data_IF_116584615001
#
_entry.id   IF_116584615001
#
_cell.length_a   1.000
_cell.length_b   1.000
_cell.length_c   1.000
_cell.angle_alpha   90.00
_cell.angle_beta   90.00
_cell.angle_gamma   90.00
#
_symmetry.space_group_name_H-M   'P 1'
#
loop_
_entity.id
_entity.type
_entity.pdbx_description
1 polymer ?
#
# COMPACT_ATOMS: atom_id res chain seq x y z
N UNK A 1 -29.70 3.52 19.11
CA UNK A 1 -28.81 5.04 19.94
C UNK A 1 -27.53 3.87 19.67
N UNK A 2 -26.70 4.94 19.16
CA UNK A 2 -25.01 4.86 18.59
C UNK A 2 -24.18 5.12 19.94
N UNK A 3 -23.31 4.13 20.10
CA UNK A 3 -22.45 4.19 21.40
C UNK A 3 -21.11 3.95 20.70
N UNK A 4 -19.83 4.93 21.24
CA UNK A 4 -18.46 4.58 20.39
C UNK A 4 -17.32 4.36 21.86
N UNK A 5 -16.86 3.35 21.90
CA UNK A 5 -15.88 2.68 22.75
C UNK A 5 -14.64 2.30 22.57
N UNK A 6 -14.03 2.90 22.99
CA UNK A 6 -12.37 2.33 22.84
C UNK A 6 -12.47 0.87 23.22
N UNK A 7 -11.29 0.36 22.05
CA UNK A 7 -11.07 -0.96 22.21
C UNK A 7 -10.05 -1.11 23.33
N UNK A 8 -10.59 -2.22 24.49
CA UNK A 8 -9.15 -2.03 25.56
C UNK A 8 -9.28 -3.77 25.65
N UNK A 9 -10.23 -4.43 25.40
CA UNK A 9 -10.25 -6.17 25.96
C UNK A 9 -10.19 -7.08 24.81
N UNK A 10 -9.62 -8.16 25.13
CA UNK A 10 -9.59 -9.32 24.16
C UNK A 10 -10.76 -9.21 22.91
N UNK A 11 -11.56 -9.05 23.85
CA UNK A 11 -12.77 -9.44 23.42
C UNK A 11 -13.56 -8.41 22.23
N UNK A 12 -12.91 -7.13 22.65
CA UNK A 12 -13.13 -5.67 21.60
C UNK A 12 -12.43 -6.01 20.68
N UNK A 13 -11.05 -6.27 20.68
CA UNK A 13 -10.71 -6.91 19.79
C UNK A 13 -10.80 -7.89 18.40
N UNK A 14 -11.07 -8.66 19.08
CA UNK A 14 -12.52 -9.97 18.26
C UNK A 14 -13.04 -9.47 17.91
N UNK A 15 -13.99 -8.23 18.25
CA UNK A 15 -15.36 -7.91 17.81
C UNK A 15 -14.70 -6.92 16.67
N UNK A 16 -13.34 -6.20 17.15
CA UNK A 16 -13.00 -5.50 15.72
C UNK A 16 -12.62 -5.96 14.58
N UNK A 17 -11.84 -7.43 14.52
CA UNK A 17 -11.80 -7.88 13.69
C UNK A 17 -12.72 -8.23 12.72
N UNK A 18 -14.34 -8.54 13.85
CA UNK A 18 -15.28 -9.29 12.72
C UNK A 18 -16.03 -8.13 11.87
N UNK A 19 -15.74 -6.82 12.23
CA UNK A 19 -16.56 -5.50 11.62
C UNK A 19 -16.50 -6.16 10.02
N UNK A 20 -15.28 -6.65 9.47
CA UNK A 20 -15.11 -6.67 7.74
C UNK A 20 -15.82 -7.57 7.39
N UNK A 21 -16.29 -8.82 8.73
CA UNK A 21 -17.52 -9.89 7.97
C UNK A 21 -18.75 -9.67 8.35
N UNK A 22 -19.34 -8.23 8.68
CA UNK A 22 -20.55 -7.78 8.23
C UNK A 22 -20.22 -6.61 7.14
N UNK A 23 -19.60 -6.08 6.85
CA UNK A 23 -18.92 -4.56 6.35
C UNK A 23 -19.73 -5.23 4.94
N UNK A 24 -18.71 -6.23 4.56
CA UNK A 24 -18.15 -6.95 3.37
C UNK A 24 -19.50 -8.19 3.28
N UNK A 25 -20.35 -8.22 3.65
CA UNK A 25 -21.08 -9.50 3.71
C UNK A 25 -21.98 -9.84 2.21
N UNK A 26 -21.64 -10.51 1.63
CA UNK A 26 -21.64 -10.86 -0.11
C UNK A 26 -21.17 -10.07 -1.06
N UNK A 27 -19.97 -9.60 -0.77
CA UNK A 27 -19.10 -8.96 -1.45
C UNK A 27 -18.28 -10.47 -2.27
N UNK A 28 -18.17 -10.55 -3.36
CA UNK A 28 -17.70 -11.38 -4.61
C UNK A 28 -15.89 -11.12 -3.83
N UNK A 29 -15.79 -9.97 -4.21
CA UNK A 29 -14.21 -9.40 -3.95
C UNK A 29 -13.13 -9.66 -2.99
N UNK A 30 -14.30 -9.26 -1.50
CA UNK A 30 -13.52 -9.41 -0.30
C UNK A 30 -12.93 -10.67 -0.17
N UNK A 31 -11.56 -10.76 0.34
CA UNK A 31 -10.73 -11.95 0.58
C UNK A 31 -10.88 -11.67 2.13
N UNK A 32 -11.10 -13.18 2.64
CA UNK A 32 -11.00 -13.56 3.95
C UNK A 32 -10.06 -12.92 4.93
N UNK A 33 -8.99 -13.00 4.31
CA UNK A 33 -8.29 -12.67 5.23
C UNK A 33 -7.61 -11.21 5.13
N UNK A 34 -7.09 -10.32 5.75
CA UNK A 34 -6.41 -9.03 5.18
C UNK A 34 -4.42 -9.63 5.02
N UNK A 35 -4.11 -9.13 4.14
CA UNK A 35 -2.80 -9.16 3.83
C UNK A 35 -1.88 -9.41 4.82
N UNK A 36 -2.11 -7.78 5.08
CA UNK A 36 -1.44 -7.39 6.83
C UNK A 36 -2.19 -8.19 7.98
N UNK A 37 -1.14 -8.50 8.91
CA UNK A 37 -1.96 -9.33 10.11
C UNK A 37 -2.32 -8.08 11.03
N UNK A 38 -3.69 -8.03 11.19
CA UNK A 38 -3.99 -6.35 12.11
C UNK A 38 -3.56 -6.90 13.56
N UNK A 39 -3.58 -8.18 13.76
CA UNK A 39 -2.60 -8.38 14.93
C UNK A 39 -1.16 -7.82 15.47
N UNK A 40 -0.22 -8.22 14.38
CA UNK A 40 1.04 -7.38 14.37
C UNK A 40 1.52 -5.81 14.08
N UNK A 41 -0.24 -5.74 13.90
CA UNK A 41 -0.33 -4.14 13.54
C UNK A 41 -0.36 -3.08 14.70
N UNK A 42 -1.69 -3.72 15.30
CA UNK A 42 -2.22 -2.64 16.22
C UNK A 42 -2.23 -3.52 17.57
N UNK A 43 -1.90 -4.40 17.74
CA UNK A 43 -2.23 -5.60 19.27
C UNK A 43 -0.60 -5.81 19.65
N UNK A 44 0.15 -5.95 18.47
CA UNK A 44 1.92 -6.65 18.96
C UNK A 44 2.39 -6.06 17.94
N UNK A 45 2.62 -4.48 17.76
CA UNK A 45 2.80 -3.84 16.72
C UNK A 45 4.76 -4.07 17.05
N UNK A 46 5.20 -3.86 15.70
CA UNK A 46 7.05 -4.08 15.92
C UNK A 46 7.37 -3.09 16.51
N UNK A 47 8.40 -2.86 17.77
CA UNK A 47 9.39 -2.07 18.53
C UNK A 47 9.44 -0.78 17.52
N UNK A 48 9.42 -0.83 16.67
CA UNK A 48 9.41 0.55 15.79
C UNK A 48 8.50 1.32 15.17
N UNK A 49 6.85 0.40 15.29
CA UNK A 49 5.85 1.42 15.44
C UNK A 49 5.84 1.60 16.49
N UNK A 50 5.59 0.94 17.53
CA UNK A 50 5.49 0.67 19.13
C UNK A 50 6.33 2.22 19.87
N UNK A 51 6.90 2.55 19.34
CA UNK A 51 8.11 3.31 19.42
C UNK A 51 7.72 5.04 19.33
N UNK A 52 7.14 5.06 17.87
CA UNK A 52 7.29 6.77 17.23
C UNK A 52 5.46 6.45 16.76
N UNK A 53 4.58 5.65 17.36
CA UNK A 53 3.02 5.72 16.99
C UNK A 53 2.45 5.62 18.10
N UNK A 54 1.49 6.59 18.88
CA UNK A 54 0.38 6.03 19.64
C UNK A 54 -0.62 6.20 18.97
N UNK A 55 -1.16 5.20 18.98
CA UNK A 55 -2.51 4.42 18.63
C UNK A 55 -3.24 4.01 19.55
N UNK A 56 -5.26 4.39 19.14
CA UNK A 56 -6.12 4.07 19.55
C UNK A 56 -7.53 3.68 18.61
N UNK A 57 -8.02 2.49 19.04
CA UNK A 57 -8.73 1.53 18.41
C UNK A 57 -10.08 1.98 18.82
N UNK A 58 -11.07 2.07 18.22
CA UNK A 58 -12.70 2.57 18.59
C UNK A 58 -13.76 1.61 17.80
N UNK A 59 -14.59 1.42 18.42
CA UNK A 59 -15.88 0.48 17.85
C UNK A 59 -17.14 1.17 18.07
N UNK A 60 -17.89 1.14 17.06
CA UNK A 60 -19.18 1.97 16.99
C UNK A 60 -20.33 0.62 17.29
N UNK A 61 -20.76 0.57 18.37
CA UNK A 61 -22.16 -0.08 18.36
C UNK A 61 -23.55 0.17 18.41
N UNK A 62 -24.47 -0.46 17.50
CA UNK A 62 -25.49 -0.38 17.41
C UNK A 62 -26.74 -1.05 18.10
N UNK A 63 -27.29 -0.69 19.35
CA UNK A 63 -27.91 -1.44 20.58
C UNK A 63 -27.54 -2.49 20.79
N UNK A 64 -25.88 -2.61 21.25
CA UNK A 64 -25.21 -3.34 22.24
C UNK A 64 -24.66 -4.19 20.69
N UNK A 65 -24.64 -4.05 19.48
CA UNK A 65 -24.28 -4.90 18.29
C UNK A 65 -23.14 -3.95 17.78
N UNK A 66 -21.70 -4.68 17.26
CA UNK A 66 -20.66 -3.83 16.90
C UNK A 66 -21.25 -3.91 14.95
N UNK A 67 -21.14 -2.56 14.77
CA UNK A 67 -21.45 -2.14 13.48
C UNK A 67 -20.60 -1.06 12.61
N UNK A 68 -19.80 -0.63 13.48
CA UNK A 68 -18.04 -0.15 12.72
C UNK A 68 -16.89 -0.04 14.00
N UNK A 69 -15.53 0.42 13.14
CA UNK A 69 -14.70 0.19 13.53
C UNK A 69 -13.89 1.71 13.40
N UNK A 70 -12.82 2.25 14.12
CA UNK A 70 -12.03 2.82 13.29
C UNK A 70 -10.89 3.21 14.16
N UNK A 71 -9.24 3.57 13.42
CA UNK A 71 -8.21 3.61 14.46
C UNK A 71 -7.57 5.42 14.12
N UNK A 72 -7.43 5.63 15.17
CA UNK A 72 -6.65 7.21 15.49
C UNK A 72 -5.38 7.04 15.79
N UNK A 73 -4.29 7.28 14.80
CA UNK A 73 -3.18 7.27 15.34
C UNK A 73 -2.24 9.09 15.03
N UNK A 74 -1.36 8.80 16.18
CA UNK A 74 -0.52 10.02 16.10
C UNK A 74 1.20 9.20 15.85
N UNK A 75 1.59 9.95 14.55
CA UNK A 75 3.10 9.35 13.87
C UNK A 75 3.69 10.58 14.76
N UNK A 76 4.77 10.35 15.81
CA UNK A 76 5.59 11.20 16.23
C UNK A 76 6.93 11.19 15.52
N UNK A 77 6.97 10.68 14.80
CA UNK A 77 8.12 10.81 14.02
C UNK A 77 7.67 11.55 12.37
N UNK A 78 6.52 11.27 11.94
CA UNK A 78 6.00 12.41 10.93
C UNK A 78 5.89 13.90 11.80
N UNK A 79 5.45 13.97 12.76
CA UNK A 79 5.17 15.24 13.19
C UNK A 79 6.77 16.16 13.37
N UNK A 80 7.75 15.37 14.09
CA UNK A 80 9.08 15.68 14.57
C UNK A 80 9.78 15.67 13.39
N UNK A 81 9.29 15.31 12.40
CA UNK A 81 10.09 15.29 10.80
C UNK A 81 9.72 16.64 10.15
N UNK A 82 8.03 16.81 9.72
CA UNK A 82 7.50 17.90 9.38
C UNK A 82 7.21 18.94 10.10
N UNK A 83 7.10 18.96 11.48
CA UNK A 83 6.81 20.08 11.96
C UNK A 83 5.34 20.42 11.89
N UNK A 84 4.67 19.41 11.19
CA UNK A 84 3.45 19.72 11.24
C UNK A 84 2.20 18.88 12.08
N UNK A 85 1.22 19.44 12.53
CA UNK A 85 0.24 19.06 13.78
C UNK A 85 -0.96 18.22 13.11
N UNK A 86 -0.46 17.44 12.40
CA UNK A 86 -1.45 16.61 12.05
C UNK A 86 -1.45 14.95 12.48
N UNK A 87 -2.74 14.64 12.82
CA UNK A 87 -3.15 13.11 13.16
C UNK A 87 -3.65 12.12 12.58
N UNK A 88 -3.42 10.95 11.87
CA UNK A 88 -4.03 10.12 10.72
C UNK A 88 -5.32 9.44 11.48
N UNK A 89 -6.54 9.28 10.65
CA UNK A 89 -6.96 7.89 11.24
C UNK A 89 -7.14 6.69 9.74
N UNK A 90 -7.22 5.70 10.48
CA UNK A 90 -7.24 4.44 9.32
C UNK A 90 -7.94 2.93 9.77
N UNK A 91 -7.90 2.37 8.97
CA UNK A 91 -8.71 0.52 9.25
C UNK A 91 -9.89 0.96 9.74
N UNK A 92 -10.75 2.08 9.16
CA UNK A 92 -11.94 2.21 8.92
C UNK A 92 -12.95 1.24 8.00
N UNK A 93 -14.17 0.85 9.09
CA UNK A 93 -14.79 0.12 8.62
C UNK A 93 -16.24 0.07 9.05
N UNK A 94 -17.52 0.57 8.58
CA UNK A 94 -18.69 0.49 9.22
C UNK A 94 -19.71 0.48 8.00
N UNK A 95 -20.39 -0.17 8.42
CA UNK A 95 -22.45 -0.14 7.69
C UNK A 95 -22.62 1.02 7.31
N UNK A 96 -23.51 0.99 5.99
CA UNK A 96 -23.76 2.49 5.21
C UNK A 96 -25.07 3.19 6.37
N UNK A 97 -24.63 3.58 7.52
CA UNK A 97 -25.10 4.50 8.52
C UNK A 97 -24.52 5.47 8.34
N UNK A 98 -24.68 6.90 8.49
CA UNK A 98 -23.77 8.64 8.70
C UNK A 98 -23.82 8.77 9.86
N UNK A 99 -24.59 7.81 11.24
CA UNK A 99 -24.82 8.30 12.83
C UNK A 99 -23.67 7.46 12.71
N UNK A 100 -23.57 6.05 12.21
CA UNK A 100 -22.12 5.45 12.90
C UNK A 100 -20.67 6.02 12.41
N UNK A 101 -20.72 6.56 11.30
CA UNK A 101 -20.05 7.20 10.43
C UNK A 101 -19.39 8.44 11.41
N UNK A 102 -20.03 9.23 11.86
CA UNK A 102 -19.76 10.29 12.33
C UNK A 102 -19.48 10.04 13.77
N UNK A 103 -19.80 9.52 14.49
CA UNK A 103 -19.40 9.15 15.94
C UNK A 103 -18.25 8.19 15.67
N UNK A 104 -18.00 7.40 14.90
CA UNK A 104 -16.58 6.71 14.83
C UNK A 104 -15.34 8.10 14.38
N UNK A 105 -16.02 8.95 13.43
CA UNK A 105 -14.93 9.65 13.19
C UNK A 105 -14.75 11.19 14.00
N UNK A 106 -15.75 11.21 15.01
CA UNK A 106 -16.10 12.16 16.60
C UNK A 106 -14.60 11.64 17.21
N UNK A 107 -15.47 10.15 17.60
CA UNK A 107 -14.11 9.81 18.45
C UNK A 107 -12.54 9.64 18.04
N UNK A 108 -12.17 9.67 16.90
CA UNK A 108 -11.03 9.79 16.27
C UNK A 108 -10.30 11.11 16.44
N UNK A 109 -11.23 11.64 16.06
CA UNK A 109 -10.90 13.76 15.86
C UNK A 109 -10.92 14.05 17.47
N UNK A 110 -11.75 13.68 18.05
CA UNK A 110 -11.28 13.85 19.74
C UNK A 110 -10.09 13.36 20.77
N UNK A 111 -10.10 12.50 20.28
CA UNK A 111 -8.55 11.61 20.61
C UNK A 111 -7.05 12.29 19.91
N UNK A 112 -7.03 12.78 19.07
CA UNK A 112 -6.38 13.27 18.19
C UNK A 112 -5.74 14.76 18.62
N UNK A 113 -7.28 15.65 18.83
CA UNK A 113 -7.44 16.86 19.38
C UNK A 113 -6.56 16.93 20.75
N UNK A 114 -7.11 16.05 21.73
CA UNK A 114 -6.67 15.96 22.75
C UNK A 114 -5.06 15.77 23.04
N UNK A 115 -4.29 15.89 22.04
CA UNK A 115 -3.06 15.39 22.11
C UNK A 115 -2.34 16.86 21.38
N UNK A 116 -3.25 17.57 20.98
CA UNK A 116 -2.89 19.01 20.56
C UNK A 116 -2.58 18.65 18.84
N UNK A 117 -3.18 17.83 18.48
CA UNK A 117 -3.28 17.71 16.79
C UNK A 117 -4.42 18.54 16.25
N UNK A 118 -4.12 19.40 15.66
CA UNK A 118 -4.85 20.60 14.96
C UNK A 118 -5.29 20.07 13.08
N UNK A 119 -5.01 18.98 13.20
CA UNK A 119 -5.52 18.28 11.62
C UNK A 119 -5.66 16.88 11.97
N UNK A 120 -6.94 15.89 10.97
CA UNK A 120 -6.59 14.36 10.68
C UNK A 120 -6.68 14.33 9.47
N UNK A 121 -6.17 13.61 8.79
CA UNK A 121 -6.04 13.41 7.46
C UNK A 121 -5.85 11.49 7.29
N UNK A 122 -6.27 10.76 6.68
CA UNK A 122 -7.01 9.53 6.09
C UNK A 122 -7.68 9.13 5.15
N UNK A 123 -7.91 8.32 4.65
CA UNK A 123 -7.58 6.73 5.67
C UNK A 123 -5.66 6.43 5.42
N UNK A 124 -5.60 5.88 6.64
CA UNK A 124 -4.00 6.00 6.01
C UNK A 124 -3.58 5.19 7.53
N UNK A 125 -2.48 3.92 7.51
CA UNK A 125 -1.88 3.12 8.20
C UNK A 125 -1.04 4.15 9.04
N UNK A 126 -0.70 3.26 10.06
CA UNK A 126 0.91 3.57 11.07
C UNK A 126 2.09 3.78 9.61
N UNK A 127 1.99 3.47 8.67
CA UNK A 127 2.87 4.15 7.78
C UNK A 127 2.43 3.86 6.31
N UNK A 128 2.46 4.38 4.96
CA UNK A 128 2.20 4.49 4.14
C UNK A 128 2.21 2.95 3.19
N UNK A 129 3.07 2.48 4.06
CA UNK A 129 3.32 0.63 3.39
C UNK A 129 2.43 -0.05 4.02
N UNK A 130 1.43 0.12 5.12
CA UNK A 130 0.22 -0.29 5.61
C UNK A 130 -1.18 -0.56 4.70
N UNK A 131 -1.44 0.61 4.83
CA UNK A 131 -2.23 1.23 3.90
C UNK A 131 -2.84 2.64 3.81
N UNK A 132 -3.10 3.68 2.61
CA UNK A 132 -3.23 5.37 2.09
C UNK A 132 -4.40 5.15 1.19
N UNK A 133 -5.66 5.54 1.68
CA UNK A 133 -6.42 6.48 1.06
C UNK A 133 -7.78 5.02 0.95
N UNK A 134 -9.17 5.32 0.26
CA UNK A 134 -9.58 4.49 -0.06
C UNK A 134 -10.03 4.34 -1.45
N UNK A 135 -10.42 3.26 -2.26
CA UNK A 135 -11.06 3.24 -3.54
C UNK A 135 -12.31 4.60 -3.85
N UNK A 136 -12.19 5.36 -4.27
CA UNK A 136 -13.42 6.33 -4.77
C UNK A 136 -13.93 6.66 -6.19
N UNK A 137 -13.71 5.31 -6.75
CA UNK A 137 -14.21 4.93 -8.54
C UNK A 137 -14.61 3.21 -8.63
N UNK A 138 -15.85 3.73 -9.55
CA UNK A 138 -16.55 2.49 -9.38
C UNK A 138 -16.68 1.27 -10.21
N UNK A 139 -15.18 0.60 -9.85
CA UNK A 139 -14.74 -0.85 -10.70
C UNK A 139 -14.58 -1.85 -10.01
N UNK A 140 -16.10 -2.83 -9.94
CA UNK A 140 -15.69 -4.00 -9.21
C UNK A 140 -14.82 -4.74 -9.36
N UNK A 141 -13.43 -4.79 -8.95
CA UNK A 141 -12.77 -5.86 -9.39
C UNK A 141 -11.63 -6.60 -8.18
N UNK A 142 -11.17 -7.73 -7.98
CA UNK A 142 -10.60 -8.33 -7.14
C UNK A 142 -9.44 -6.98 -6.47
N UNK A 143 -8.96 -6.85 -5.81
CA UNK A 143 -7.96 -5.58 -4.87
C UNK A 143 -6.84 -6.39 -5.37
N UNK A 144 -5.94 -5.51 -5.73
CA UNK A 144 -4.50 -5.56 -6.20
C UNK A 144 -3.63 -5.92 -4.27
N UNK A 145 -2.76 -6.67 -4.31
CA UNK A 145 -2.10 -7.12 -3.19
C UNK A 145 -1.86 -5.77 -2.41
N UNK A 146 -2.23 -5.44 -1.08
CA UNK A 146 -1.93 -4.56 -0.49
C UNK A 146 -1.84 -3.05 -0.90
N UNK A 147 -3.46 -2.68 -1.72
CA UNK A 147 -4.07 -2.14 -2.18
C UNK A 147 -5.92 -2.43 -1.14
N UNK A 148 -6.14 -0.75 -0.95
CA UNK A 148 -7.33 -0.70 -0.40
C UNK A 148 -8.53 -1.11 -0.90
N UNK A 149 -9.52 -2.07 -0.43
CA UNK A 149 -10.60 -2.22 -1.04
C UNK A 149 -11.87 -1.97 0.09
N UNK A 150 -12.88 -1.45 -0.54
CA UNK A 150 -13.76 -0.75 0.67
C UNK A 150 -14.95 -0.34 -0.43
N UNK A 151 -16.27 -0.52 0.48
CA UNK A 151 -17.49 -0.01 -0.02
C UNK A 151 -17.08 1.62 -0.16
N UNK A 152 -17.95 1.85 -1.45
CA UNK A 152 -17.70 3.48 -1.97
C UNK A 152 -18.48 4.59 -1.52
N UNK A 153 -19.69 3.74 -0.22
CA UNK A 153 -20.22 5.23 0.67
C UNK A 153 -19.42 5.67 1.24
N UNK A 154 -18.19 4.85 1.71
CA UNK A 154 -17.15 5.65 2.77
C UNK A 154 -16.78 7.22 2.27
N UNK A 155 -16.98 7.09 0.79
CA UNK A 155 -16.35 8.59 0.35
C UNK A 155 -17.62 9.67 1.11
N UNK A 156 -18.48 9.47 1.17
CA UNK A 156 -20.34 9.86 1.10
C UNK A 156 -19.61 9.72 2.53
N UNK A 157 -19.88 8.95 3.49
CA UNK A 157 -19.43 9.28 5.29
C UNK A 157 -18.32 10.21 5.27
N UNK A 158 -16.75 10.09 5.06
CA UNK A 158 -16.37 11.03 5.00
C UNK A 158 -16.97 12.40 4.46
N UNK A 159 -17.09 12.88 3.46
CA UNK A 159 -17.62 14.16 2.60
C UNK A 159 -18.79 14.75 3.71
N UNK A 160 -19.51 13.77 3.66
CA UNK A 160 -20.79 14.41 4.62
C UNK A 160 -20.39 14.89 6.52
N UNK A 161 -19.48 14.39 6.63
CA UNK A 161 -18.72 14.33 8.45
C UNK A 161 -17.64 15.74 8.15
N UNK A 162 -17.34 15.89 6.91
CA UNK A 162 -16.66 17.74 6.67
C UNK A 162 -15.31 17.04 5.70
N UNK A 163 -14.63 16.10 5.73
CA UNK A 163 -13.98 15.58 5.17
C UNK A 163 -13.23 16.09 3.47
N UNK A 164 -12.12 16.24 3.94
CA UNK A 164 -12.21 17.22 1.98
C UNK A 164 -11.10 15.98 1.53
N UNK A 165 -11.11 15.87 0.30
CA UNK A 165 -10.39 15.19 -0.35
C UNK A 165 -9.17 16.21 -1.09
N UNK A 166 -7.84 15.51 -0.37
CA UNK A 166 -6.35 16.21 -0.56
C UNK A 166 -5.53 15.58 -1.41
N UNK A 167 -5.25 14.17 -1.87
CA UNK A 167 -4.56 13.82 -2.59
C UNK A 167 -5.02 12.61 -2.94
N UNK A 168 -4.87 12.07 -4.38
CA UNK A 168 -5.55 11.34 -5.12
C UNK A 168 -4.11 10.26 -5.24
N UNK A 169 -4.30 8.68 -5.48
CA UNK A 169 -3.42 8.18 -5.97
C UNK A 169 -3.75 7.23 -6.93
N UNK A 170 -3.10 7.14 -8.15
CA UNK A 170 -3.52 5.90 -9.34
C UNK A 170 -2.80 4.91 -9.07
N UNK A 171 -3.70 3.73 -9.70
CA UNK A 171 -3.56 2.49 -10.40
C UNK A 171 -3.56 2.45 -11.59
N UNK A 172 -2.43 2.16 -12.32
CA UNK A 172 -2.34 1.85 -13.61
C UNK A 172 -2.24 0.22 -14.19
N UNK A 173 -3.58 -0.13 -14.61
CA UNK A 173 -3.32 -1.83 -15.30
C UNK A 173 -2.59 -2.13 -16.28
N UNK A 174 -2.08 -2.60 -16.93
CA UNK A 174 -2.05 -3.49 -18.26
C UNK A 174 -2.33 -4.66 -18.23
N UNK A 175 -3.68 -4.75 -18.56
CA UNK A 175 -3.52 -6.09 -18.80
C UNK A 175 -3.33 -6.88 -20.38
N UNK A 176 -2.72 -7.95 -20.47
CA UNK A 176 -2.22 -8.24 -21.67
C UNK A 176 -0.52 -8.28 -21.73
N UNK A 177 0.18 -8.13 -20.87
CA UNK A 177 1.48 -7.96 -21.48
C UNK A 177 1.90 -8.50 -22.56
N UNK A 178 1.34 -9.77 -23.06
CA UNK A 178 1.46 -10.43 -24.45
C UNK A 178 1.05 -9.55 -25.80
N UNK A 179 0.04 -8.81 -25.43
CA UNK A 179 -0.30 -7.79 -26.50
C UNK A 179 0.99 -6.52 -26.18
N UNK A 180 1.21 -6.24 -25.41
CA UNK A 180 2.49 -5.19 -24.94
C UNK A 180 3.66 -5.88 -26.12
N UNK A 181 4.09 -7.14 -25.68
CA UNK A 181 5.00 -7.63 -25.12
C UNK A 181 5.22 -8.53 -27.34
N UNK A 182 4.30 -8.30 -27.89
CA UNK A 182 3.53 -8.82 -29.24
C UNK A 182 3.34 -7.44 -29.90
N UNK A 183 3.11 -6.07 -29.59
CA UNK A 183 2.68 -5.03 -29.91
C UNK A 183 4.46 -4.62 -30.90
N UNK A 184 4.44 -3.81 -32.55
CA UNK A 184 5.68 -3.54 -33.29
C UNK A 184 6.05 -2.38 -31.96
N UNK A 185 5.68 -1.30 -30.94
CA UNK A 185 5.64 -0.43 -30.73
C UNK A 185 6.68 -0.86 -29.30
N UNK A 186 6.21 -2.06 -28.83
CA UNK A 186 7.04 -2.89 -28.15
C UNK A 186 8.91 -3.37 -28.27
N UNK A 187 8.77 -4.04 -29.64
CA UNK A 187 9.92 -4.01 -30.39
C UNK A 187 10.54 -2.69 -30.69
N UNK A 188 10.10 -1.68 -30.88
CA UNK A 188 11.01 -0.68 -30.71
C UNK A 188 11.31 0.02 -29.68
N UNK A 189 11.02 -0.44 -28.06
CA UNK A 189 10.91 0.13 -27.40
C UNK A 189 12.54 -0.65 -26.54
N UNK A 190 12.19 -1.98 -27.11
CA UNK A 190 13.04 -3.17 -26.43
C UNK A 190 14.46 -2.99 -27.41
N UNK A 191 14.65 -2.21 -28.51
CA UNK A 191 15.82 -1.86 -29.26
C UNK A 191 15.88 -0.73 -28.55
N UNK A 192 15.10 0.27 -28.61
CA UNK A 192 15.99 1.48 -27.65
C UNK A 192 16.36 1.22 -26.01
N UNK A 193 15.96 0.26 -25.61
CA UNK A 193 16.22 0.00 -24.29
C UNK A 193 17.76 -0.67 -24.42
N UNK A 194 17.99 -1.59 -25.36
CA UNK A 194 19.17 -2.05 -26.05
C UNK A 194 20.03 -1.57 -26.05
N UNK A 195 19.32 0.18 -26.70
CA UNK A 195 20.95 1.15 -26.72
C UNK A 195 21.42 1.95 -25.94
N UNK A 196 20.11 2.00 -24.83
CA UNK A 196 20.47 3.01 -23.46
C UNK A 196 21.01 2.08 -22.45
N UNK A 197 20.98 0.89 -22.64
CA UNK A 197 21.65 -0.59 -22.33
C UNK A 197 23.08 -0.36 -22.39
N UNK A 198 23.05 -0.48 -23.49
CA UNK A 198 25.08 -0.83 -23.93
C UNK A 198 25.18 0.66 -23.85
N UNK A 199 24.70 2.05 -23.42
CA UNK A 199 25.74 3.20 -23.60
C UNK A 199 26.03 3.36 -22.05
N UNK A 200 25.16 2.77 -21.25
CA UNK A 200 24.92 2.85 -19.35
C UNK A 200 25.91 2.09 -18.36
N UNK A 201 26.51 2.42 -18.09
CA UNK A 201 27.51 1.48 -17.15
C UNK A 201 26.55 0.63 -15.87
N UNK A 202 25.11 1.34 -15.84
CA UNK A 202 24.46 0.76 -14.67
C UNK A 202 24.08 -0.66 -14.92
N UNK A 203 24.18 -1.71 -13.80
CA UNK A 203 24.05 -3.04 -14.01
C UNK A 203 22.58 -3.29 -12.98
N UNK A 204 22.02 -4.23 -13.07
CA UNK A 204 20.85 -4.54 -12.44
C UNK A 204 21.37 -5.55 -11.19
N UNK A 205 21.00 -6.20 -10.18
CA UNK A 205 20.58 -7.66 -9.61
C UNK A 205 19.86 -7.92 -8.80
N UNK A 206 19.10 -8.98 -8.56
CA UNK A 206 18.03 -9.22 -7.86
C UNK A 206 18.59 -9.27 -6.33
N UNK A 207 17.64 -8.85 -5.17
CA UNK A 207 18.13 -8.86 -3.94
C UNK A 207 17.84 -10.79 -3.23
N UNK A 208 18.74 -10.51 -2.46
CA UNK A 208 19.37 -12.01 -1.87
C UNK A 208 18.78 -12.47 -0.36
N UNK A 209 18.45 -13.53 -0.19
CA UNK A 209 18.13 -13.84 1.25
C UNK A 209 19.67 -13.99 2.20
N UNK A 210 20.85 -14.17 1.62
CA UNK A 210 21.77 -13.80 2.21
C UNK A 210 22.43 -12.39 2.52
N UNK A 211 22.47 -11.77 1.76
CA UNK A 211 22.49 -9.46 1.52
C UNK A 211 21.07 -9.17 2.12
N UNK A 212 20.03 -9.92 2.27
CA UNK A 212 18.75 -9.13 2.60
C UNK A 212 19.01 -7.88 3.34
N UNK A 213 19.56 -8.04 4.68
CA UNK A 213 20.07 -7.22 6.20
C UNK A 213 20.54 -5.90 4.94
N UNK A 214 21.82 -6.15 4.62
CA UNK A 214 22.32 -5.19 3.46
C UNK A 214 22.02 -4.43 2.20
N UNK A 215 21.00 -5.25 2.10
CA UNK A 215 19.87 -4.59 0.32
C UNK A 215 19.07 -3.99 1.44
N UNK A 216 18.47 -4.39 2.61
CA UNK A 216 17.52 -2.85 3.32
C UNK A 216 18.15 -2.09 3.68
N UNK A 217 19.22 -1.80 3.64
CA UNK A 217 19.44 -0.62 4.82
C UNK A 217 20.17 0.28 3.22
N UNK A 218 20.72 -0.26 2.02
CA UNK A 218 20.79 0.57 1.16
C UNK A 218 18.85 0.77 0.26
N UNK A 219 18.27 0.36 0.81
CA UNK A 219 16.85 0.56 0.38
C UNK A 219 16.15 1.61 1.02
N UNK A 220 16.60 1.49 2.42
CA UNK A 220 16.28 2.40 2.88
C UNK A 220 16.89 3.89 2.91
N UNK A 221 18.06 3.71 3.12
CA UNK A 221 18.59 5.01 2.44
C UNK A 221 18.52 5.44 0.98
N UNK A 222 18.45 5.08 0.21
CA UNK A 222 17.55 5.30 -0.97
C UNK A 222 16.41 6.00 -0.88
N UNK A 223 15.29 5.25 -0.06
CA UNK A 223 14.13 5.80 0.26
C UNK A 223 13.82 7.42 0.74
N UNK A 224 14.70 7.16 1.96
CA UNK A 224 14.96 8.45 2.52
C UNK A 224 15.59 9.36 2.43
N UNK A 225 16.46 9.29 1.26
CA UNK A 225 16.91 10.57 0.35
C UNK A 225 16.18 10.65 -0.86
N UNK A 226 14.75 9.90 -1.49
CA UNK A 226 14.08 10.19 -2.80
C UNK A 226 12.68 10.63 -2.00
N UNK A 227 12.39 10.40 -1.25
CA UNK A 227 10.89 10.57 -0.79
C UNK A 227 10.88 11.80 0.18
N UNK A 228 11.51 12.75 0.11
CA UNK A 228 11.35 13.62 1.02
C UNK A 228 10.67 14.88 1.10
N UNK A 229 10.16 15.43 -0.36
CA UNK A 229 9.10 15.69 -0.69
C UNK A 229 7.63 15.20 -1.28
N UNK A 230 7.64 13.85 -0.90
CA UNK A 230 6.45 13.17 -1.16
C UNK A 230 5.07 13.24 0.21
N UNK A 231 4.26 13.67 0.22
CA UNK A 231 3.30 13.57 0.80
C UNK A 231 2.97 12.41 1.65
N UNK A 232 3.33 12.31 3.16
CA UNK A 232 2.95 11.52 4.06
C UNK A 232 4.29 11.14 4.43
N UNK A 233 5.67 11.40 3.89
CA UNK A 233 6.81 10.93 4.21
C UNK A 233 7.16 11.02 5.72
N UNK A 234 7.62 10.87 6.53
CA UNK A 234 8.73 10.02 7.45
C UNK A 234 9.90 9.41 7.12
N UNK A 235 10.81 9.50 7.87
CA UNK A 235 12.19 8.90 7.69
C UNK A 235 12.24 7.52 8.01
N UNK A 236 12.21 6.65 7.48
CA UNK A 236 12.35 4.89 7.39
C UNK A 236 13.48 4.53 8.70
N UNK A 237 13.33 3.89 9.28
CA UNK A 237 14.23 3.57 10.55
C UNK A 237 14.28 2.37 9.58
N UNK A 238 15.85 1.56 9.79
CA UNK A 238 16.18 0.14 9.20
C UNK A 238 15.39 -0.62 9.87
N UNK A 239 14.98 -1.24 11.34
CA UNK A 239 14.04 -1.93 11.91
C UNK A 239 12.72 -1.67 11.47
N UNK A 240 12.04 -0.63 11.25
CA UNK A 240 10.82 -1.18 10.34
C UNK A 240 10.66 -1.62 9.20
N UNK A 241 11.87 -0.89 8.22
CA UNK A 241 11.80 -1.59 6.58
C UNK A 241 11.96 -2.96 6.85
N UNK A 242 12.58 -3.29 7.57
CA UNK A 242 13.08 -4.83 7.87
C UNK A 242 12.33 -5.42 8.74
N UNK A 243 11.28 -5.21 9.26
CA UNK A 243 10.09 -5.73 9.88
C UNK A 243 9.28 -6.05 8.59
N UNK A 244 8.88 -5.12 8.11
CA UNK A 244 8.12 -4.56 6.48
C UNK A 244 9.00 -5.70 5.91
N UNK A 245 9.89 -5.93 5.54
CA UNK A 245 10.23 -7.10 4.56
C UNK A 245 9.96 -8.48 4.90
N UNK A 246 10.31 -8.48 6.33
CA UNK A 246 10.44 -9.98 7.02
C UNK A 246 8.81 -10.65 6.54
N UNK A 247 7.73 -9.63 6.50
CA UNK A 247 6.46 -9.64 6.46
C UNK A 247 6.08 -10.13 4.56
N UNK A 248 7.01 -9.61 4.44
CA UNK A 248 6.53 -9.68 2.46
C UNK A 248 7.37 -10.96 2.06
N UNK A 249 9.01 -11.37 2.45
CA UNK A 249 9.91 -12.62 2.22
C UNK A 249 8.73 -13.77 2.01
N UNK A 250 7.97 -14.28 2.15
CA UNK A 250 7.33 -15.34 1.71
C UNK A 250 6.64 -15.32 0.71
N UNK A 251 6.44 -14.17 0.06
CA UNK A 251 5.55 -14.21 -0.91
C UNK A 251 5.83 -12.64 -1.88
N UNK A 252 7.09 -12.72 -1.59
CA UNK A 252 7.94 -11.94 -2.67
C UNK A 252 8.81 -13.11 -3.78
N UNK A 253 8.67 -12.48 -5.14
CA UNK A 253 9.47 -13.29 -6.01
C UNK A 253 10.98 -12.50 -6.22
N UNK A 254 12.03 -13.15 -5.38
CA UNK A 254 13.01 -11.57 -5.41
C UNK A 254 13.77 -11.53 -6.93
N UNK A 255 13.50 -12.45 -7.94
CA UNK A 255 13.68 -12.17 -9.75
C UNK A 255 13.41 -10.84 -9.63
N UNK A 256 12.05 -10.18 -8.94
CA UNK A 256 11.19 -9.08 -9.79
C UNK A 256 11.81 -7.83 -8.50
N UNK A 257 12.90 -8.39 -7.25
CA UNK A 257 13.11 -6.93 -6.84
C UNK A 257 14.76 -6.61 -7.07
N UNK A 258 14.34 -5.57 -7.50
CA UNK A 258 16.16 -4.92 -8.27
C UNK A 258 16.51 -3.52 -7.44
N UNK A 259 18.04 -4.00 -7.61
CA UNK A 259 18.82 -2.71 -7.51
C UNK A 259 19.46 -2.48 -8.54
N UNK A 260 19.31 -1.22 -8.55
CA UNK A 260 20.34 -0.59 -9.86
C UNK A 260 21.78 -0.11 -9.62
N UNK A 261 22.66 -0.68 -9.94
CA UNK A 261 24.21 -0.33 -9.53
C UNK A 261 24.77 0.55 -10.56
N UNK A 262 25.58 1.63 -10.35
CA UNK A 262 26.55 2.58 -11.34
C UNK A 262 27.93 2.45 -10.52
N UNK A 263 28.60 2.06 -10.91
CA UNK A 263 30.18 1.94 -10.56
C UNK A 263 30.28 1.19 -9.36
N UNK A 264 29.47 0.36 -8.70
CA UNK A 264 29.39 -0.87 -7.65
C UNK A 264 28.49 0.16 -6.51
N UNK A 265 28.14 1.17 -7.13
CA UNK A 265 27.04 2.18 -6.08
C UNK A 265 25.46 1.88 -5.88
N UNK A 266 24.92 1.60 -5.62
CA UNK A 266 23.30 1.40 -5.50
C UNK A 266 22.47 2.86 -5.62
N UNK A 267 22.63 2.97 -7.09
CA UNK A 267 21.35 4.00 -7.72
C UNK A 267 20.08 4.28 -7.14
N UNK A 268 19.45 2.74 -7.76
CA UNK A 268 18.15 3.02 -7.90
C UNK A 268 17.47 1.19 -7.19
N UNK A 269 16.24 1.35 -6.78
CA UNK A 269 15.37 0.08 -6.60
C UNK A 269 13.97 0.02 -6.83
N UNK A 270 13.75 -0.97 -7.45
CA UNK A 270 12.43 -1.42 -7.91
C UNK A 270 12.18 -2.90 -7.67
N UNK A 271 10.67 -2.67 -6.85
CA UNK A 271 9.93 -3.96 -6.36
C UNK A 271 8.84 -4.44 -6.82
N UNK A 272 9.34 -5.41 -7.97
CA UNK A 272 7.47 -5.89 -8.30
C UNK A 272 6.97 -7.17 -7.17
N UNK A 273 6.01 -7.38 -6.91
CA UNK A 273 5.46 -8.39 -6.10
C UNK A 273 4.30 -8.78 -7.12
N UNK A 274 4.43 -10.81 -6.98
CA UNK A 274 3.51 -11.33 -7.68
C UNK A 274 1.93 -10.86 -6.33
N UNK A 275 0.95 -10.73 -7.64
CA UNK A 275 -0.66 -10.72 -7.12
C UNK A 275 -0.80 -11.60 -6.44
N UNK A 276 -0.55 -11.98 -5.07
CA UNK A 276 -0.39 -13.43 -4.06
C UNK A 276 -2.51 -13.32 -4.00
N UNK A 277 -3.29 -12.38 -4.23
CA UNK A 277 -4.32 -12.33 -4.06
C UNK A 277 -5.41 -12.91 -5.26
N UNK A 278 -4.74 -13.33 -6.00
CA UNK A 278 -5.30 -14.33 -6.87
C UNK A 278 -4.78 -15.30 -6.51
N UNK A 279 -4.13 -15.93 -5.76
CA UNK A 279 -4.27 -17.15 -5.08
C UNK A 279 -4.77 -17.24 -4.17
N UNK A 280 -4.71 -16.07 -3.23
CA UNK A 280 -5.58 -16.10 -1.94
C UNK A 280 -7.65 -16.25 -2.02
N UNK A 281 -7.50 -15.30 -3.48
CA UNK A 281 -9.06 -15.65 -4.04
C UNK A 281 -9.15 -17.68 -4.52
N UNK A 282 -8.48 -17.85 -4.98
CA UNK A 282 -8.87 -19.60 -4.70
C UNK A 282 -9.15 -20.43 -3.87
N UNK A 283 -8.26 -19.90 -2.88
CA UNK A 283 -8.85 -20.59 -1.32
C UNK A 283 -9.48 -20.19 -0.50
N UNK A 284 -10.26 -18.62 -1.06
CA UNK A 284 -11.38 -18.18 -0.27
C UNK A 284 -12.48 -18.89 -0.21
N UNK A 285 -12.94 -19.63 -0.90
CA UNK A 285 -13.99 -21.48 -0.38
C UNK A 285 -13.33 -21.73 1.04
N UNK A 286 -12.37 -21.62 1.23
CA UNK A 286 -12.21 -22.96 2.91
C UNK A 286 -12.01 -22.09 3.78
N UNK A 287 -13.36 -22.68 4.23
CA UNK A 287 -13.63 -22.32 6.17
C UNK A 287 -12.46 -22.24 7.17
N UNK A 288 -11.43 -22.94 6.99
CA UNK A 288 -10.06 -22.79 8.02
C UNK A 288 -8.65 -21.70 7.38
N UNK A 289 -8.65 -20.87 8.14
CA UNK A 289 -7.66 -20.01 7.48
C UNK A 289 -6.43 -20.37 7.55
N UNK A 290 -5.79 -21.33 8.51
CA UNK A 290 -4.44 -22.37 8.13
C UNK A 290 -4.47 -22.90 6.66
N UNK A 291 -5.62 -23.49 6.27
CA UNK A 291 -5.96 -23.94 5.05
C UNK A 291 -5.45 -23.30 4.01
N UNK A 292 -6.53 -21.66 3.81
CA UNK A 292 -6.46 -20.74 2.92
C UNK A 292 -5.38 -20.76 2.64
N UNK A 293 -4.34 -20.39 3.66
CA UNK A 293 -2.60 -19.75 3.89
C UNK A 293 -1.82 -20.71 3.49
N UNK A 294 -2.13 -22.00 3.75
CA UNK A 294 -1.51 -23.31 3.31
C UNK A 294 -1.76 -23.12 1.56
N UNK A 295 -2.73 -22.92 0.89
CA UNK A 295 -3.13 -23.48 -0.04
C UNK A 295 -2.58 -22.25 -0.84
N UNK A 296 -2.77 -20.83 -0.40
CA UNK A 296 -2.21 -19.97 -1.01
C UNK A 296 -0.49 -20.00 -0.77
N UNK A 297 0.09 -19.83 0.03
CA UNK A 297 1.42 -20.37 -0.27
C UNK A 297 2.03 -21.61 -0.91
N UNK A 298 1.25 -22.42 -1.43
CA UNK A 298 1.79 -23.27 -2.09
C UNK A 298 1.34 -22.85 -3.39
N UNK A 299 0.45 -22.14 -3.95
CA UNK A 299 0.58 -21.21 -5.24
C UNK A 299 1.43 -20.78 -5.51
N UNK A 300 1.69 -19.77 -4.45
CA UNK A 300 3.46 -18.88 -4.59
C UNK A 300 4.03 -19.94 -4.90
N UNK A 301 4.50 -20.65 -4.37
CA UNK A 301 5.70 -21.39 -4.37
C UNK A 301 6.10 -22.38 -5.56
N UNK A 302 4.69 -22.89 -5.70
CA UNK A 302 4.98 -23.87 -7.34
C UNK A 302 5.99 -23.09 -7.90
N UNK A 303 6.40 -24.02 -9.05
CA UNK A 303 7.04 -24.04 -10.65
C UNK A 303 6.07 -22.68 -11.65
N UNK A 304 4.88 -23.42 -11.65
CA UNK A 304 3.82 -23.04 -12.64
C UNK A 304 2.92 -22.53 -11.98
N UNK A 305 3.13 -20.80 -10.81
CA UNK A 305 2.78 -20.15 -10.59
C UNK A 305 2.15 -18.83 -11.03
N UNK A 306 2.17 -19.13 -12.28
CA UNK A 306 1.76 -18.25 -13.06
C UNK A 306 0.64 -18.50 -13.61
N UNK A 307 0.15 -19.89 -13.82
CA UNK A 307 -1.22 -20.39 -13.91
C UNK A 307 -2.06 -19.93 -12.90
N UNK A 308 -2.14 -19.26 -12.20
CA UNK A 308 -2.78 -18.74 -10.80
C UNK A 308 -2.41 -17.19 -10.61
N UNK A 309 -1.02 -16.94 -10.24
CA UNK A 309 -0.69 -15.66 -10.05
C UNK A 309 0.22 -15.00 -11.71
N UNK A 310 -0.90 -14.09 -12.28
CA UNK A 310 -0.53 -13.79 -13.74
C UNK A 310 0.16 -12.47 -13.80
N UNK A 311 -0.24 -11.73 -12.57
CA UNK A 311 -0.34 -10.16 -12.38
C UNK A 311 1.36 -9.91 -11.38
N UNK A 312 1.64 -9.02 -11.37
CA UNK A 312 2.74 -8.29 -10.84
C UNK A 312 2.48 -6.74 -10.51
N UNK A 313 2.46 -6.39 -9.30
CA UNK A 313 2.35 -5.34 -8.76
C UNK A 313 3.58 -4.38 -9.35
N UNK A 314 4.01 -3.22 -9.32
CA UNK A 314 5.08 -2.29 -9.33
C UNK A 314 4.78 -1.72 -8.17
N UNK A 315 5.16 -2.23 -6.78
CA UNK A 315 5.03 -1.24 -5.70
C UNK A 315 6.02 0.11 -5.09
N UNK A 316 7.00 -0.13 -5.68
CA UNK A 316 8.84 0.56 -5.47
C UNK A 316 9.31 0.97 -6.24
N UNK A 317 9.55 2.21 -6.84
CA UNK A 317 10.15 2.54 -7.40
C UNK A 317 11.21 3.95 -7.58
N UNK A 318 12.13 3.78 -7.05
CA UNK A 318 13.29 5.20 -6.76
C UNK A 318 14.51 4.58 -7.21
N UNK A 319 14.65 6.31 -7.85
CA UNK A 319 16.30 6.55 -8.20
C UNK A 319 16.75 7.63 -7.05
N UNK A 320 18.16 7.71 -6.89
CA UNK A 320 18.77 8.12 -6.35
C UNK A 320 19.02 9.79 -7.20
N UNK A 321 18.32 11.39 -6.23
CA UNK A 321 18.19 11.87 -7.04
C UNK A 321 19.36 12.97 -7.27
N UNK A 322 20.42 12.48 -6.84
CA UNK A 322 22.22 12.70 -7.24
C UNK A 322 22.41 12.11 -8.51
N UNK A 323 21.78 11.10 -8.97
CA UNK A 323 22.57 9.80 -10.21
C UNK A 323 22.36 10.58 -11.27
N UNK A 324 23.48 10.71 -11.34
CA UNK A 324 24.22 11.38 -13.25
C UNK A 324 23.11 10.72 -14.02
N UNK A 325 23.18 9.73 -14.34
CA UNK A 325 22.21 8.89 -15.08
C UNK A 325 20.64 9.08 -15.37
N UNK A 326 20.49 9.45 -16.12
CA UNK A 326 18.79 10.27 -15.90
C UNK A 326 17.97 8.63 -16.56
N UNK A 327 18.55 7.94 -17.12
CA UNK A 327 18.05 6.14 -17.94
C UNK A 327 17.44 5.42 -16.93
N UNK A 328 17.61 5.64 -15.80
CA UNK A 328 17.64 4.50 -14.76
C UNK A 328 16.50 4.13 -14.14
N UNK A 329 15.70 5.15 -14.18
CA UNK A 329 14.49 4.54 -14.23
C UNK A 329 13.51 3.61 -15.48
N UNK A 330 13.76 3.98 -16.16
CA UNK A 330 13.39 3.52 -17.31
C UNK A 330 14.13 2.10 -17.51
N UNK A 331 15.47 2.17 -17.38
CA UNK A 331 16.05 0.87 -17.79
C UNK A 331 15.66 0.19 -16.40
N UNK A 332 15.21 0.68 -15.43
CA UNK A 332 14.91 -0.73 -14.29
C UNK A 332 13.70 -1.08 -14.66
N UNK A 333 12.47 -0.14 -15.44
CA UNK A 333 10.94 -0.84 -15.60
C UNK A 333 11.48 -1.61 -16.85
N UNK A 334 12.13 -1.62 -17.95
CA UNK A 334 12.15 -2.10 -18.84
C UNK A 334 12.73 -3.27 -18.27
N UNK A 335 13.83 -3.28 -17.76
CA UNK A 335 14.70 -5.16 -16.82
C UNK A 335 13.57 -5.78 -16.12
N UNK A 336 12.61 -5.65 -15.49
CA UNK A 336 11.53 -5.99 -14.59
C UNK A 336 10.72 -6.26 -16.27
N UNK A 337 9.87 -5.84 -17.16
CA UNK A 337 9.08 -6.47 -18.11
C UNK A 337 10.01 -7.55 -18.92
N UNK A 338 11.67 -7.35 -19.10
CA UNK A 338 12.06 -8.54 -19.50
C UNK A 338 11.69 -10.20 -18.60
N UNK A 339 12.17 -10.16 -16.87
CA UNK A 339 12.08 -10.48 -16.28
C UNK A 339 10.90 -11.08 -16.12
N UNK A 340 9.56 -10.12 -16.14
CA UNK A 340 8.33 -10.51 -15.77
C UNK A 340 7.69 -11.74 -17.36
N UNK A 341 8.20 -10.83 -18.16
CA UNK A 341 7.93 -11.98 -19.36
C UNK A 341 8.73 -13.23 -19.64
N UNK A 342 9.57 -13.09 -19.06
CA UNK A 342 10.77 -14.79 -19.11
C UNK A 342 10.22 -15.34 -18.00
N UNK A 343 9.71 -14.77 -17.45
CA UNK A 343 8.85 -15.61 -16.05
C UNK A 343 7.80 -16.24 -16.12
N UNK A 344 6.99 -15.47 -17.27
CA UNK A 344 5.75 -15.93 -17.67
C UNK A 344 4.47 -15.00 -17.00
N UNK A 345 4.45 -13.93 -16.81
CA UNK A 345 3.36 -12.83 -15.70
C UNK A 345 2.96 -12.35 -17.33
N UNK A 346 2.00 -12.32 -17.18
CA UNK A 346 0.62 -11.29 -18.29
C UNK A 346 0.47 -10.49 -17.44
N UNK A 347 0.18 -10.23 -16.04
CA UNK A 347 -0.49 -8.43 -16.02
C UNK A 347 0.54 -7.41 -15.13
N UNK A 348 0.92 -6.44 -15.76
CA UNK A 348 0.91 -5.64 -14.35
C UNK A 348 0.67 -4.26 -14.12
N UNK A 349 0.65 -4.13 -12.06
CA UNK A 349 -0.19 -2.72 -12.18
C UNK A 349 0.72 -1.86 -11.49
N UNK A 350 1.13 -0.67 -11.74
CA UNK A 350 1.67 0.32 -11.28
C UNK A 350 0.94 0.77 -10.66
N UNK A 351 1.05 0.87 -9.08
CA UNK A 351 0.48 1.30 -7.83
C UNK A 351 1.58 1.70 -6.94
N UNK A 352 0.82 2.15 -5.57
CA UNK A 352 0.11 3.43 -5.58
C UNK A 352 1.26 4.55 -6.79
N UNK A 353 -0.02 5.30 -7.37
CA UNK A 353 1.07 6.30 -8.25
C UNK A 353 0.48 8.28 -7.68
N UNK A 354 1.36 9.14 -6.91
CA UNK A 354 0.81 10.18 -6.90
C UNK A 354 0.21 10.69 -8.06
N UNK A 355 -1.04 11.56 -7.71
CA UNK A 355 -0.98 12.81 -9.21
C UNK A 355 -0.32 13.79 -9.54
N UNK A 356 -0.01 13.80 -8.89
CA UNK A 356 1.51 15.48 -8.31
C UNK A 356 2.87 14.70 -8.82
N UNK A 357 3.34 13.64 -8.93
CA UNK A 357 4.30 12.95 -9.19
C UNK A 357 4.82 13.75 -10.10
N UNK A 358 6.29 13.68 -10.02
CA UNK A 358 7.31 14.55 -11.43
C UNK A 358 7.03 13.20 -12.28
N UNK A 359 7.15 11.67 -11.75
CA UNK A 359 7.17 10.93 -12.68
C UNK A 359 6.01 10.87 -13.79
N UNK A 360 5.18 11.24 -13.32
CA UNK A 360 3.86 11.14 -14.28
C UNK A 360 3.73 12.07 -15.59
N UNK A 361 4.62 13.47 -15.17
CA UNK A 361 4.80 14.30 -16.16
C UNK A 361 5.55 13.74 -17.52
N UNK A 362 5.99 12.60 -17.50
CA UNK A 362 7.23 12.32 -18.20
C UNK A 362 7.17 10.95 -19.03
N UNK A 363 6.45 10.30 -17.98
CA UNK A 363 6.39 8.87 -17.93
C UNK A 363 5.62 7.93 -19.21
N UNK A 364 6.79 6.50 -19.04
CA UNK A 364 5.61 5.85 -20.39
C UNK A 364 4.46 6.07 -20.02
N UNK A 365 3.58 5.72 -18.99
CA UNK A 365 2.22 6.16 -19.07
C UNK A 365 1.39 7.20 -19.49
N UNK A 366 1.91 8.68 -19.19
CA UNK A 366 1.23 9.59 -20.26
C UNK A 366 1.74 9.41 -20.99
N UNK A 367 2.94 9.15 -22.12
CA UNK A 367 2.80 9.00 -23.35
C UNK A 367 1.98 7.79 -24.44
N UNK A 368 1.65 6.49 -23.23
CA UNK A 368 0.78 5.83 -23.73
C UNK A 368 -1.31 6.07 -23.77
N UNK A 369 -1.48 7.36 -23.03
CA UNK A 369 -2.70 8.19 -23.03
C UNK A 369 -3.41 6.99 -22.02
N UNK A 370 -2.62 6.01 -21.11
CA UNK A 370 -3.33 5.37 -20.21
C UNK A 370 -4.21 6.15 -19.17
N UNK A 371 -5.46 5.67 -18.73
CA UNK A 371 -6.39 6.24 -17.68
C UNK A 371 -6.06 6.05 -16.41
N UNK A 372 -5.88 6.05 -15.40
CA UNK A 372 -6.10 5.23 -14.36
C UNK A 372 -6.86 4.15 -14.37
N UNK A 373 -7.02 3.26 -13.77
CA UNK A 373 -7.51 1.82 -13.50
C UNK A 373 -8.42 1.90 -11.96
N UNK A 374 -7.61 2.34 -11.35
CA UNK A 374 -8.40 2.78 -10.07
C UNK A 374 -7.77 4.12 -9.16
N UNK A 375 -8.58 4.83 -8.56
CA UNK A 375 -8.35 6.35 -7.75
C UNK A 375 -8.64 5.53 -6.44
N UNK A 376 -7.19 6.04 -5.77
CA UNK A 376 -7.56 6.27 -3.98
C UNK A 376 -7.43 7.54 -3.79
N UNK A 377 -7.99 8.05 -2.81
CA UNK A 377 -8.20 9.39 -2.25
C UNK A 377 -7.97 9.29 -0.87
N UNK A 378 -6.90 10.23 -0.37
CA UNK A 378 -6.89 10.63 1.19
C UNK A 378 -7.48 11.65 1.32
N UNK A 379 -8.57 11.73 2.42
CA UNK A 379 -8.64 12.80 3.17
C UNK A 379 -8.40 13.87 3.99
N UNK A 380 -8.59 15.09 4.66
CA UNK A 380 -8.06 15.62 5.41
C UNK A 380 -9.28 16.90 6.20
N UNK A 381 -9.33 16.76 6.96
CA UNK A 381 -10.35 17.79 8.01
C UNK A 381 -9.43 18.56 9.71
N UNK A 382 -9.60 19.84 9.28
CA UNK A 382 -9.36 20.82 10.46
C UNK A 382 -9.62 20.54 11.92
N UNK A 383 -9.07 19.87 12.82
CA UNK A 383 -9.46 20.06 14.33
C UNK A 383 -9.91 21.22 14.99
N UNK A 384 -10.93 21.12 15.77
CA UNK A 384 -10.92 21.94 16.80
C UNK A 384 -10.04 21.84 18.03
N UNK A 385 -9.19 22.24 18.31
CA UNK A 385 -8.20 22.11 19.85
C UNK A 385 -9.12 22.26 20.54
N UNK A 386 -9.16 21.55 21.77
CA UNK A 386 -9.93 22.21 23.23
C UNK A 386 -9.16 23.84 23.34
N UNK A 387 -9.86 24.55 23.94
CA UNK A 387 -9.40 25.43 25.01
C UNK A 387 -8.60 25.51 25.62
N UNK A 388 -7.19 25.82 26.22
CA UNK A 388 -6.64 25.88 27.24
C UNK A 388 -7.21 26.07 28.43
#
# INVERSE_FOLDING_TARGET
MITVDRVESTQDWNEFKAVTDLVYQGDPYRLPDEPMDLDRILISPPVAIASTRDIAAFLARENGVVVGRVVAIHDTSFTQYTGESIGFFGFYEAVDDHEVATGLLDAAAAWLAARGLGAMSGPFGPSMFYSAGIVVDDEPALPLVGMPHNPLYYAAHFEKWGLVGIKDFYSYLFDDPCVIYNRPEYARHMQIFEKIKARSEVTFRSMKYRTVRRDARIVRDLYNKTFVNFWGFSPLSFVELFELLKMMLPVLDRRLTLLAELDGKPVGFLMGIPDVNQAAAKAAHLKSRWLRDLVTLWHVKKPSRTDVIDGVRVDMLFVDPDCPDRAVSSLLIMELSVRMRDLGYTRVEAAPVLDDSPWMKGSVLTRMEQTPHRTYRIYNRDLELPRP
#
